data_IF_125354509997
#
_entry.id   IF_125354509997
#
_cell.length_a   1.000
_cell.length_b   1.000
_cell.length_c   1.000
_cell.angle_alpha   90.00
_cell.angle_beta   90.00
_cell.angle_gamma   90.00
#
_symmetry.space_group_name_H-M   'P 1'
#
loop_
_entity.id
_entity.type
_entity.pdbx_description
1 polymer ?
#
# COMPACT_ATOMS: atom_id res chain seq x y z
N UNK A 1 -3.34 4.77 3.57
CA UNK A 1 -3.45 4.35 2.85
C UNK A 1 -5.01 4.13 2.14
N UNK A 2 -5.66 3.95 0.43
CA UNK A 2 -7.31 3.73 0.64
C UNK A 2 -6.85 2.39 0.00
N UNK A 3 -7.46 1.22 0.88
CA UNK A 3 -7.73 -0.08 0.17
C UNK A 3 -9.07 -0.54 0.71
N UNK A 4 -9.82 -0.83 -0.58
CA UNK A 4 -11.05 -1.25 -0.63
C UNK A 4 -11.29 -2.10 0.56
N UNK A 5 -10.38 -3.17 0.42
CA UNK A 5 -10.63 -4.34 1.52
C UNK A 5 -10.19 -3.55 2.97
N UNK A 6 -10.25 -2.48 3.21
CA UNK A 6 -10.55 -1.87 4.22
C UNK A 6 -8.77 -1.14 4.58
N UNK A 7 -8.08 -2.62 4.98
CA UNK A 7 -6.56 -2.30 5.08
C UNK A 7 -5.70 -2.77 4.24
N UNK A 8 -5.63 -3.84 4.07
CA UNK A 8 -5.09 -4.90 3.21
C UNK A 8 -4.96 -4.83 1.80
N UNK A 9 -3.60 -4.50 1.42
CA UNK A 9 -3.10 -4.06 0.21
C UNK A 9 -3.66 -5.03 -0.93
N UNK A 10 -4.80 -5.27 -1.50
CA UNK A 10 -5.15 -6.60 -2.40
C UNK A 10 -4.17 -6.80 -3.59
N UNK A 11 -4.18 -5.26 -4.48
CA UNK A 11 -3.33 -5.97 -5.67
C UNK A 11 -1.64 -5.65 -5.70
N UNK A 12 -1.01 -5.52 -4.16
CA UNK A 12 0.23 -5.96 -3.99
C UNK A 12 0.50 -7.24 -3.49
N UNK A 13 -0.59 -8.01 -3.44
CA UNK A 13 -0.87 -9.27 -2.91
C UNK A 13 -1.08 -10.41 -4.27
N UNK A 14 -2.17 -9.94 -4.94
CA UNK A 14 -2.32 -11.08 -6.50
C UNK A 14 -1.68 -10.68 -7.42
N UNK A 15 -1.21 -9.79 -7.50
CA UNK A 15 -0.45 -8.98 -8.82
C UNK A 15 0.89 -9.58 -8.96
N UNK A 16 1.44 -9.88 -10.22
CA UNK A 16 2.99 -10.15 -9.68
C UNK A 16 4.11 -8.59 -10.48
N UNK A 17 4.02 -8.03 -8.91
CA UNK A 17 4.77 -6.48 -9.12
C UNK A 17 5.86 -6.64 -9.98
N UNK A 18 6.12 -6.01 -10.59
CA UNK A 18 7.24 -5.93 -11.81
C UNK A 18 8.11 -7.02 -11.95
N UNK A 19 7.52 -8.75 -11.78
CA UNK A 19 7.92 -9.78 -11.72
C UNK A 19 8.30 -10.64 -10.67
N UNK A 20 7.91 -9.30 -9.47
CA UNK A 20 7.63 -10.27 -7.97
C UNK A 20 6.71 -10.60 -7.80
N UNK A 21 6.83 -11.74 -6.86
CA UNK A 21 5.55 -12.25 -6.05
C UNK A 21 5.37 -12.14 -4.70
N UNK A 22 4.74 -11.44 -4.04
CA UNK A 22 4.74 -11.27 -2.76
C UNK A 22 3.57 -12.15 -1.89
N UNK A 23 4.30 -12.75 -0.78
CA UNK A 23 3.22 -12.72 0.33
C UNK A 23 2.93 -12.47 1.29
N UNK A 24 1.89 -11.66 2.00
CA UNK A 24 1.73 -10.98 3.39
C UNK A 24 1.89 -11.97 4.67
N UNK A 25 2.88 -12.15 5.10
CA UNK A 25 3.09 -12.59 6.35
C UNK A 25 1.92 -12.13 7.49
N UNK A 26 2.11 -10.95 7.67
CA UNK A 26 1.77 -9.88 8.80
C UNK A 26 1.37 -8.45 8.59
N UNK A 27 0.82 -7.68 9.47
CA UNK A 27 0.28 -6.18 8.69
C UNK A 27 0.46 -5.72 10.78
N UNK A 28 1.06 -4.55 10.98
CA UNK A 28 0.84 -3.67 11.79
C UNK A 28 0.19 -2.38 11.71
N UNK A 29 -1.06 -2.17 11.65
CA UNK A 29 -1.90 -1.44 11.38
C UNK A 29 -2.73 -0.72 12.31
N UNK A 30 -2.66 0.30 12.51
CA UNK A 30 -3.42 1.21 13.65
C UNK A 30 -4.48 1.42 13.78
N UNK A 31 -5.77 2.38 14.48
CA UNK A 31 -7.27 2.33 14.17
C UNK A 31 -7.09 3.01 13.10
N UNK A 32 -8.18 2.78 12.32
CA UNK A 32 -8.40 3.19 10.18
C UNK A 32 -8.55 4.86 11.03
N UNK A 33 -8.32 5.56 9.84
CA UNK A 33 -8.45 6.64 9.74
C UNK A 33 -9.68 7.32 8.86
N UNK A 34 -10.69 8.34 9.33
CA UNK A 34 -12.08 8.39 8.45
C UNK A 34 -11.41 10.13 7.81
N UNK A 35 -11.67 9.92 5.89
CA UNK A 35 -11.46 10.65 5.64
C UNK A 35 -12.33 11.00 4.24
N UNK A 36 -13.12 12.56 4.79
CA UNK A 36 -14.02 13.24 3.38
C UNK A 36 -13.21 14.06 2.55
N UNK A 37 -13.38 15.35 2.98
CA UNK A 37 -13.45 16.27 2.19
C UNK A 37 -14.30 16.67 1.57
N UNK A 38 -14.51 18.39 0.56
CA UNK A 38 -15.29 18.91 0.30
C UNK A 38 -14.72 18.91 -1.15
N UNK A 39 -16.07 18.62 -2.13
CA UNK A 39 -16.03 18.68 -3.54
C UNK A 39 -16.70 20.19 -3.76
N UNK A 40 -15.10 20.72 -4.48
CA UNK A 40 -15.68 22.31 -4.68
C UNK A 40 -16.84 22.41 -6.20
N UNK A 41 -16.39 21.02 -7.09
CA UNK A 41 -17.60 21.26 -8.54
C UNK A 41 -18.72 21.31 -7.47
N UNK A 42 -19.05 20.17 -7.06
CA UNK A 42 -20.49 19.76 -6.91
C UNK A 42 -21.09 20.94 -5.25
N UNK A 43 -20.43 21.56 -4.67
CA UNK A 43 -20.31 21.88 -3.51
C UNK A 43 -20.66 21.36 -2.35
N UNK A 44 -20.39 20.13 -2.15
CA UNK A 44 -21.10 19.27 -1.54
C UNK A 44 -20.05 18.27 -0.48
N UNK A 45 -19.80 17.64 0.53
CA UNK A 45 -19.09 17.15 1.23
C UNK A 45 -19.21 15.59 0.09
N UNK A 46 -17.57 15.06 0.29
CA UNK A 46 -17.13 14.04 -0.43
C UNK A 46 -17.21 12.84 0.60
N UNK A 47 -17.99 11.50 -0.26
CA UNK A 47 -17.96 10.54 0.84
C UNK A 47 -16.68 9.98 1.57
N UNK A 48 -17.48 9.74 2.85
CA UNK A 48 -16.46 9.35 3.97
C UNK A 48 -16.00 7.68 3.40
N UNK A 49 -14.45 8.09 3.65
CA UNK A 49 -13.76 6.77 2.95
C UNK A 49 -12.73 6.34 4.58
N UNK A 50 -12.44 5.33 4.44
CA UNK A 50 -11.82 4.47 5.89
C UNK A 50 -10.84 4.09 4.92
N UNK A 51 -9.95 4.84 5.75
CA UNK A 51 -7.97 4.77 5.28
C UNK A 51 -7.27 4.21 6.59
N UNK A 52 -6.13 2.70 6.06
CA UNK A 52 -4.95 2.41 6.93
C UNK A 52 -4.60 3.66 7.03
N UNK A 53 -3.69 4.10 8.26
CA UNK A 53 -3.07 4.90 9.18
C UNK A 53 -1.47 5.20 8.57
N UNK A 54 -1.42 6.87 8.28
CA UNK A 54 -0.03 6.67 8.50
C UNK A 54 1.30 5.84 9.32
N UNK A 55 2.18 5.42 8.88
CA UNK A 55 2.73 4.34 9.83
C UNK A 55 2.51 3.12 10.00
N UNK A 56 1.24 2.42 9.07
CA UNK A 56 0.66 1.25 8.91
C UNK A 56 2.03 0.83 8.30
N UNK A 57 2.45 -0.67 9.20
CA UNK A 57 3.50 -1.69 8.44
C UNK A 57 2.92 -2.94 7.61
N UNK A 58 3.47 -3.29 6.61
CA UNK A 58 3.26 -4.83 6.09
C UNK A 58 4.08 -5.53 5.56
N UNK A 59 4.23 -6.45 6.43
CA UNK A 59 5.43 -7.58 6.48
C UNK A 59 5.16 -8.39 5.09
N UNK A 60 5.72 -8.69 3.80
CA UNK A 60 5.86 -9.75 2.61
C UNK A 60 7.10 -10.41 2.78
N UNK A 61 7.14 -11.84 2.45
CA UNK A 61 7.50 -12.49 2.25
C UNK A 61 7.58 -12.94 0.28
N UNK A 62 8.70 -12.70 -0.11
CA UNK A 62 9.13 -13.39 -1.41
C UNK A 62 8.92 -14.45 -2.10
N UNK A 63 7.66 -14.58 -2.72
CA UNK A 63 8.05 -16.61 -3.06
C UNK A 63 8.41 -16.57 -4.45
N UNK A 64 8.62 -15.20 -5.09
CA UNK A 64 9.08 -15.78 -6.49
C UNK A 64 9.77 -14.40 -7.27
N UNK A 65 10.58 -14.29 -7.79
CA UNK A 65 11.34 -12.97 -8.30
C UNK A 65 12.90 -13.50 -8.12
N UNK A 66 13.19 -12.63 -9.50
CA UNK A 66 15.48 -12.52 -9.64
C UNK A 66 15.13 -11.40 -9.02
N UNK A 67 16.74 -11.01 -8.50
CA UNK A 67 17.55 -9.90 -8.12
C UNK A 67 17.07 -8.83 -9.05
N UNK A 68 16.93 -9.18 -10.60
CA UNK A 68 16.58 -8.04 -11.54
C UNK A 68 15.42 -7.56 -11.01
N UNK A 69 14.03 -8.44 -10.37
CA UNK A 69 12.74 -8.08 -10.64
C UNK A 69 12.52 -7.49 -9.02
N UNK A 70 13.10 -7.66 -8.27
CA UNK A 70 13.30 -7.39 -7.10
C UNK A 70 14.13 -5.76 -7.01
N UNK A 71 14.55 -5.45 -7.82
CA UNK A 71 15.26 -4.20 -8.17
C UNK A 71 14.13 -3.49 -8.36
N UNK A 72 13.53 -4.21 -9.52
CA UNK A 72 12.24 -3.00 -10.20
C UNK A 72 11.55 -2.77 -9.32
N UNK A 73 10.60 -3.80 -8.62
CA UNK A 73 9.61 -3.61 -7.73
C UNK A 73 9.87 -2.54 -6.86
N UNK A 74 11.52 -2.44 -6.38
CA UNK A 74 12.15 -1.60 -5.18
C UNK A 74 12.31 -0.11 -5.94
N UNK A 75 12.65 0.53 -6.97
CA UNK A 75 12.55 1.55 -7.49
C UNK A 75 10.75 1.72 -8.20
N UNK A 76 10.28 1.03 -8.68
CA UNK A 76 8.69 1.45 -8.76
C UNK A 76 7.53 1.61 -7.65
N UNK A 77 8.11 0.92 -6.57
CA UNK A 77 7.29 1.24 -5.38
C UNK A 77 7.71 2.07 -4.20
N UNK A 78 9.06 2.38 -4.03
CA UNK A 78 9.86 3.21 -3.70
C UNK A 78 8.98 4.74 -3.41
N UNK A 79 9.07 5.43 -2.48
CA UNK A 79 8.14 6.67 -2.27
C UNK A 79 6.80 6.98 -3.28
N UNK A 80 6.64 5.84 -3.73
CA UNK A 80 5.05 5.90 -4.72
C UNK A 80 4.26 5.59 -4.11
N UNK A 81 2.65 6.29 -4.51
CA UNK A 81 1.61 5.68 -3.71
C UNK A 81 0.76 4.06 -3.94
N UNK A 82 0.24 3.41 -2.80
CA UNK A 82 -0.21 1.83 -3.30
C UNK A 82 -1.62 2.36 -3.14
N UNK A 83 -2.24 3.53 -2.94
CA UNK A 83 -3.66 3.04 -2.64
C UNK A 83 -4.02 2.04 -4.11
N UNK A 84 -5.65 1.83 -3.90
CA UNK A 84 -6.12 0.50 -4.70
C UNK A 84 -6.76 1.58 -6.08
N UNK A 85 -7.34 2.67 -5.59
CA UNK A 85 -7.42 3.49 -6.78
C UNK A 85 -6.68 4.96 -7.44
N UNK A 86 -6.97 4.96 -8.79
CA UNK A 86 -5.63 5.80 -9.21
C UNK A 86 -5.88 7.39 -9.06
N UNK A 87 -7.63 7.66 -7.87
CA UNK A 87 -7.63 8.88 -7.62
C UNK A 87 -7.17 9.62 -6.33
N UNK A 88 -7.27 8.18 -5.37
CA UNK A 88 -6.57 8.20 -4.08
C UNK A 88 -4.80 8.43 -4.38
N UNK A 89 -4.36 7.85 -5.28
CA UNK A 89 -2.78 7.90 -5.93
C UNK A 89 -2.53 9.47 -5.82
N UNK A 90 -3.07 9.68 -6.71
CA UNK A 90 -3.15 11.24 -7.32
C UNK A 90 -3.49 12.34 -6.66
N UNK A 91 -4.24 12.38 -5.40
CA UNK A 91 -4.21 13.23 -3.91
C UNK A 91 -3.16 13.01 -3.15
N UNK A 92 -2.41 11.73 -3.56
CA UNK A 92 -1.10 11.50 -2.91
C UNK A 92 -1.03 10.47 -1.35
N UNK A 93 -2.26 10.15 -1.31
CA UNK A 93 -2.86 8.92 -0.37
C UNK A 93 -1.83 7.64 -0.50
N UNK A 94 -1.52 7.02 0.63
CA UNK A 94 -0.70 5.72 0.63
C UNK A 94 0.70 5.55 -0.37
N UNK A 95 1.71 7.16 -0.27
CA UNK A 95 2.93 6.83 -0.07
C UNK A 95 4.07 5.53 1.18
N UNK A 96 4.24 5.07 0.07
CA UNK A 96 4.59 3.71 0.62
C UNK A 96 6.51 3.72 0.44
N UNK A 97 7.21 3.58 1.80
CA UNK A 97 8.12 2.91 1.95
C UNK A 97 8.83 1.57 2.25
N UNK A 98 10.03 1.24 1.40
CA UNK A 98 10.30 -0.28 2.27
C UNK A 98 11.23 -0.39 2.95
N UNK A 99 11.65 -1.26 3.35
CA UNK A 99 12.33 -1.46 4.49
C UNK A 99 12.61 -3.34 4.52
N UNK A 100 13.97 -3.62 4.39
CA UNK A 100 13.93 -5.08 4.72
C UNK A 100 14.13 -5.47 6.01
N UNK A 101 13.62 -6.45 6.78
CA UNK A 101 14.12 -7.17 7.65
C UNK A 101 14.73 -8.80 7.83
N UNK A 102 15.12 -8.84 8.75
CA UNK A 102 15.48 -10.08 8.96
C UNK A 102 14.95 -11.31 10.09
N UNK A 103 15.30 -12.25 9.66
CA UNK A 103 14.52 -12.97 10.78
C UNK A 103 15.81 -13.61 11.64
N UNK A 104 16.18 -13.64 12.92
CA UNK A 104 17.51 -13.42 13.95
C UNK A 104 17.35 -15.19 13.94
N UNK A 105 18.26 -15.94 13.16
CA UNK A 105 18.22 -17.01 13.86
C UNK A 105 18.15 -17.46 15.19
N UNK A 106 17.14 -17.88 15.57
CA UNK A 106 16.57 -18.65 16.86
C UNK A 106 17.80 -19.10 17.90
#
# INVERSE_FOLDING_TARGET
>A
AYFQEGFLPTWVCEQHLSGVKLRIVGAAVGRPVYVSGWDYEERAPKPTRRLAPAGSAYFFEITDGDEAAIERFIEETWLSPISDDEKNRFDGFGVALLGAWNEKEA
#
